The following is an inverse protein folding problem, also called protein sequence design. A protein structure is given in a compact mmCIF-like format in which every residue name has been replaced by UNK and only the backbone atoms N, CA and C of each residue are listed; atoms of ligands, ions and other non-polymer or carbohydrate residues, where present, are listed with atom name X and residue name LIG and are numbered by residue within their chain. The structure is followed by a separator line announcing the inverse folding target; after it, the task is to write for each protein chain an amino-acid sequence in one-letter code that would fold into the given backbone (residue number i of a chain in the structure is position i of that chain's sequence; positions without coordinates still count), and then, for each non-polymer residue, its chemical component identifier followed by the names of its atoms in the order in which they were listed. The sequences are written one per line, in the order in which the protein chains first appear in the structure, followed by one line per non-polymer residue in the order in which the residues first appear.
data_IF_917786682846
#
_entry.id   IF_917786682846
#
_cell.length_a   1.000
_cell.length_b   1.000
_cell.length_c   1.000
_cell.angle_alpha   90.00
_cell.angle_beta   90.00
_cell.angle_gamma   90.00
#
_symmetry.space_group_name_H-M   'P 1'
#
loop_
_entity.id
_entity.type
_entity.pdbx_description
1 polymer ?
#
# COMPACT_ATOMS: atom_id res chain seq x y z
N UNK A 1 -8.37 10.71 14.24
CA UNK A 1 -9.97 10.19 14.38
C UNK A 1 -9.92 8.35 13.61
N UNK A 2 -9.59 8.15 12.66
CA UNK A 2 -8.97 6.91 11.95
C UNK A 2 -8.97 5.87 12.90
N UNK A 3 -7.37 5.96 13.95
CA UNK A 3 -7.16 5.13 14.87
C UNK A 3 -8.71 4.44 15.77
N UNK A 4 -9.03 5.36 16.16
CA UNK A 4 -10.24 5.07 17.08
C UNK A 4 -11.19 4.32 16.61
N UNK A 5 -11.77 4.56 15.46
CA UNK A 5 -12.86 4.05 14.40
C UNK A 5 -12.03 2.86 14.17
N UNK A 6 -10.73 2.81 13.72
CA UNK A 6 -9.92 1.24 13.60
C UNK A 6 -10.86 0.14 14.70
N UNK A 7 -10.14 0.99 15.99
CA UNK A 7 -9.99 0.00 17.47
C UNK A 7 -11.53 -0.29 17.50
N UNK A 8 -12.65 0.38 17.12
CA UNK A 8 -13.90 0.36 17.75
C UNK A 8 -14.50 -1.06 16.61
N UNK A 9 -13.92 -1.12 15.48
CA UNK A 9 -14.39 -2.07 14.32
C UNK A 9 -13.94 -3.36 14.51
N UNK A 10 -12.82 -3.56 15.43
CA UNK A 10 -11.93 -4.49 15.32
C UNK A 10 -12.65 -4.94 16.51
N UNK A 11 -12.93 -4.44 17.90
CA UNK A 11 -13.64 -4.67 18.28
C UNK A 11 -14.98 -5.77 18.42
N UNK A 12 -15.69 -4.82 17.22
CA UNK A 12 -16.89 -5.27 17.02
C UNK A 12 -17.06 -7.01 16.46
N UNK A 13 -16.04 -7.20 15.72
CA UNK A 13 -15.39 -8.09 14.80
C UNK A 13 -15.01 -9.16 16.13
N UNK A 14 -14.03 -8.95 16.72
CA UNK A 14 -13.70 -9.79 17.79
C UNK A 14 -15.37 -10.38 18.64
N UNK A 15 -16.41 -10.02 18.79
CA UNK A 15 -17.56 -10.12 19.83
C UNK A 15 -17.90 -10.54 19.06
N UNK A 16 -18.42 -10.45 17.51
CA UNK A 16 -18.99 -11.63 16.40
C UNK A 16 -18.52 -12.83 16.62
N UNK A 17 -17.21 -12.73 16.29
CA UNK A 17 -16.02 -14.18 16.33
C UNK A 17 -16.54 -14.72 17.82
N UNK A 18 -16.31 -14.22 18.80
CA UNK A 18 -16.80 -15.23 20.09
C UNK A 18 -17.93 -15.84 20.03
N UNK A 19 -19.09 -14.47 19.51
CA UNK A 19 -20.74 -15.14 19.22
C UNK A 19 -20.80 -16.11 18.77
N UNK A 20 -20.06 -16.14 17.88
CA UNK A 20 -20.10 -17.15 16.60
C UNK A 20 -19.58 -18.16 17.28
N UNK A 21 -18.62 -18.89 17.16
CA UNK A 21 -17.11 -19.94 17.99
C UNK A 21 -17.63 -20.44 19.46
N UNK A 22 -18.47 -19.35 20.06
CA UNK A 22 -18.60 -20.09 21.84
C UNK A 22 -17.18 -19.58 22.21
N UNK A 23 -16.08 -19.54 21.43
CA UNK A 23 -14.83 -19.44 22.02
C UNK A 23 -14.48 -17.74 22.46
N UNK A 24 -13.63 -17.16 23.46
CA UNK A 24 -12.90 -16.34 23.83
C UNK A 24 -11.99 -16.51 22.60
N UNK A 25 -11.65 -14.91 22.74
CA UNK A 25 -10.92 -14.44 21.07
C UNK A 25 -9.25 -14.65 21.85
N UNK A 26 -8.31 -15.56 21.58
CA UNK A 26 -6.69 -15.58 22.11
C UNK A 26 -6.55 -14.22 22.68
N UNK A 27 -5.63 -14.36 24.02
CA UNK A 27 -5.08 -13.26 24.32
C UNK A 27 -4.47 -12.37 23.32
N UNK A 28 -2.92 -13.12 23.37
CA UNK A 28 -1.81 -13.26 22.56
C UNK A 28 -2.17 -12.52 21.01
N UNK A 29 -3.08 -12.47 20.62
CA UNK A 29 -3.83 -12.12 19.16
C UNK A 29 -4.79 -10.78 19.49
N UNK A 30 -5.40 -10.71 20.95
CA UNK A 30 -6.40 -9.92 20.83
C UNK A 30 -5.76 -8.67 20.94
N UNK A 31 -4.37 -8.06 21.42
CA UNK A 31 -3.93 -6.91 21.59
C UNK A 31 -3.15 -6.26 20.65
N UNK A 32 -2.45 -7.18 19.55
CA UNK A 32 -2.16 -6.95 18.61
C UNK A 32 -3.52 -6.50 17.09
N UNK A 33 -4.75 -7.66 17.57
CA UNK A 33 -5.76 -7.42 16.74
C UNK A 33 -6.64 -5.78 17.07
N UNK A 34 -6.51 -5.39 18.19
CA UNK A 34 -7.34 -4.96 18.37
C UNK A 34 -6.59 -3.44 18.29
N UNK A 35 -5.63 -2.94 18.73
CA UNK A 35 -4.76 -1.86 18.59
C UNK A 35 -4.42 -1.32 17.17
N UNK A 36 -4.54 -2.38 16.12
CA UNK A 36 -4.60 -2.23 14.50
C UNK A 36 -2.92 -2.12 14.18
N UNK A 37 -2.67 -2.39 13.12
CA UNK A 37 -1.30 -2.65 13.16
C UNK A 37 -0.44 -0.94 13.05
N UNK A 38 0.89 -0.79 13.79
CA UNK A 38 1.32 0.33 14.24
C UNK A 38 1.26 1.30 13.24
N UNK A 39 1.56 2.75 13.43
CA UNK A 39 2.05 3.68 12.35
C UNK A 39 3.21 3.13 11.41
N UNK A 40 4.39 2.68 12.08
CA UNK A 40 4.98 2.49 11.34
C UNK A 40 4.98 1.29 10.28
N UNK A 41 4.07 0.13 10.67
CA UNK A 41 3.77 -1.14 9.83
C UNK A 41 2.63 -0.78 8.64
N UNK A 42 1.84 0.29 9.06
CA UNK A 42 1.04 1.13 7.90
C UNK A 42 2.31 2.04 7.01
N UNK A 43 3.26 2.43 7.51
CA UNK A 43 4.66 3.14 6.62
C UNK A 43 5.28 2.61 5.78
N UNK A 44 5.52 0.90 6.30
CA UNK A 44 6.35 0.46 6.12
C UNK A 44 5.30 -0.38 4.80
N UNK A 45 4.18 -0.86 5.21
CA UNK A 45 3.35 -1.58 3.90
C UNK A 45 3.36 -0.59 2.98
N UNK A 46 2.80 0.74 3.20
CA UNK A 46 2.29 1.88 1.85
C UNK A 46 3.53 1.88 0.96
N UNK A 47 5.11 1.89 2.08
CA UNK A 47 6.46 1.85 1.28
C UNK A 47 7.06 0.66 0.27
N UNK A 48 6.62 -0.27 1.18
CA UNK A 48 6.57 -1.69 -0.20
C UNK A 48 5.59 -2.12 -1.29
N UNK A 49 4.57 -1.52 -1.13
CA UNK A 49 3.47 -1.33 -2.54
C UNK A 49 4.36 -0.48 -3.56
N UNK A 50 4.37 0.88 -3.06
CA UNK A 50 4.89 1.95 -4.10
C UNK A 50 5.98 1.69 -4.66
N UNK A 51 7.35 0.90 -4.18
CA UNK A 51 8.27 0.95 -4.48
C UNK A 51 8.18 -0.89 -5.42
N UNK A 52 7.35 -1.91 -4.86
CA UNK A 52 7.39 -2.83 -5.88
C UNK A 52 6.67 -2.88 -7.08
N UNK A 53 5.94 -1.47 -7.05
CA UNK A 53 5.29 -0.86 -8.28
C UNK A 53 6.08 0.24 -9.35
N UNK A 54 7.05 0.73 -8.83
CA UNK A 54 7.64 1.62 -9.15
C UNK A 54 8.82 0.82 -9.92
N UNK A 55 9.23 -0.67 -9.14
CA UNK A 55 10.02 -1.40 -9.66
C UNK A 55 9.82 -1.85 -11.17
N UNK A 56 8.34 -2.96 -10.64
CA UNK A 56 8.16 -3.33 -11.76
C UNK A 56 7.46 -2.14 -13.11
N UNK A 57 7.08 -0.96 -13.21
CA UNK A 57 6.99 -0.09 -14.13
C UNK A 57 8.12 0.13 -14.64
N UNK A 58 9.37 0.38 -14.65
CA UNK A 58 10.44 0.30 -14.48
C UNK A 58 11.18 -0.53 -14.97
N UNK A 59 10.90 -1.88 -15.04
CA UNK A 59 11.32 -3.31 -15.24
C UNK A 59 10.55 -3.19 -16.87
N UNK A 60 9.29 -3.21 -16.73
CA UNK A 60 8.66 -3.47 -18.01
C UNK A 60 8.75 -2.12 -19.03
N UNK A 61 9.19 -0.91 -18.15
CA UNK A 61 9.69 0.39 -19.58
C UNK A 61 10.88 -0.38 -20.13
N UNK A 62 12.15 -0.65 -19.77
CA UNK A 62 12.86 -1.45 -20.03
C UNK A 62 12.61 -2.77 -20.60
N UNK A 63 11.94 -3.44 -20.88
CA UNK A 63 11.76 -4.56 -21.39
C UNK A 63 10.98 -4.04 -23.15
N UNK A 64 9.88 -3.37 -23.01
CA UNK A 64 8.98 -2.60 -23.76
C UNK A 64 9.74 -1.53 -24.47
N UNK A 65 11.24 -0.98 -24.27
CA UNK A 65 11.84 -0.12 -24.96
C UNK A 65 13.30 -0.32 -25.15
N UNK A 66 13.34 -1.39 -26.41
CA UNK A 66 15.18 -1.44 -27.10
C UNK A 66 15.86 -0.93 -27.20
N UNK A 67 15.66 0.53 -27.02
CA UNK A 67 16.46 1.68 -27.10
C UNK A 67 16.70 2.02 -25.51
N UNK A 68 16.12 1.81 -24.72
CA UNK A 68 16.50 1.81 -23.25
C UNK A 68 17.09 0.86 -22.41
N UNK A 69 18.45 1.00 -21.99
CA UNK A 69 19.52 -0.29 -21.54
C UNK A 69 19.90 0.18 -19.88
N UNK A 70 19.30 0.52 -19.00
CA UNK A 70 19.16 0.78 -18.13
C UNK A 70 17.70 1.36 -17.43
N UNK A 71 17.57 1.22 -15.96
CA UNK A 71 16.72 1.36 -15.25
C UNK A 71 16.55 2.60 -14.79
N UNK A 72 17.53 3.18 -14.82
CA UNK A 72 17.42 4.99 -14.66
C UNK A 72 16.99 5.36 -16.05
N UNK A 73 17.41 5.40 -16.59
CA UNK A 73 16.71 5.66 -18.02
C UNK A 73 15.37 5.63 -18.00
N UNK A 74 15.14 4.09 -17.98
CA UNK A 74 13.42 3.89 -17.55
C UNK A 74 12.54 5.19 -16.69
N UNK A 75 13.29 5.20 -15.85
CA UNK A 75 12.59 5.95 -14.72
C UNK A 75 12.67 7.40 -15.20
N UNK A 76 13.83 7.73 -16.04
CA UNK A 76 13.24 9.25 -16.35
C UNK A 76 12.65 9.28 -17.76
N UNK A 77 12.24 8.30 -18.01
CA UNK A 77 11.00 8.36 -19.47
C UNK A 77 9.47 8.19 -18.97
N UNK A 78 9.39 7.76 -17.72
CA UNK A 78 8.34 7.00 -16.85
C UNK A 78 8.22 8.58 -16.20
N UNK A 79 8.83 9.50 -15.66
CA UNK A 79 8.99 10.78 -14.80
C UNK A 79 7.82 12.06 -15.94
N UNK A 80 9.06 11.90 -17.55
CA UNK A 80 8.55 12.61 -18.32
C UNK A 80 7.40 12.60 -18.81
N UNK A 81 7.05 11.17 -18.86
CA UNK A 81 5.87 11.09 -19.41
C UNK A 81 4.54 11.44 -19.02
N UNK A 82 4.74 11.57 -17.43
CA UNK A 82 3.80 11.45 -16.27
C UNK A 82 3.92 13.24 -16.32
N UNK A 83 5.08 13.85 -16.44
CA UNK A 83 4.51 15.61 -16.38
C UNK A 83 4.34 15.85 -17.74
N UNK A 84 4.36 15.50 -19.11
CA UNK A 84 3.77 15.63 -20.23
C UNK A 84 2.58 15.67 -19.99
N UNK A 85 1.70 14.06 -19.66
CA UNK A 85 0.76 14.08 -19.23
C UNK A 85 -0.06 15.33 -18.59
N UNK A 86 0.65 15.90 -17.70
CA UNK A 86 0.08 16.42 -16.83
C UNK A 86 -0.30 18.06 -17.45
N UNK A 87 0.61 18.27 -17.98
CA UNK A 87 1.08 19.45 -19.06
C UNK A 87 0.02 19.76 -19.96
N UNK A 88 -0.39 18.05 -20.92
CA UNK A 88 -1.84 18.13 -21.74
C UNK A 88 -3.23 18.62 -20.88
N UNK A 89 -3.03 17.86 -19.71
CA UNK A 89 -4.56 17.80 -18.59
C UNK A 89 -4.67 19.57 -18.87
N UNK A 90 -3.82 20.12 -18.35
CA UNK A 90 -3.79 21.32 -18.26
C UNK A 90 -3.93 22.43 -19.62
N UNK A 91 -3.85 21.87 -20.33
CA UNK A 91 -3.98 22.20 -22.18
C UNK A 91 -2.83 22.81 -23.08
N UNK A 92 -1.44 22.63 -21.88
CA UNK A 92 -0.54 22.80 -22.98
C UNK A 92 0.20 21.71 -23.53
#
# INVERSE_FOLDING_TARGET
MERRRRERRNHQITQALETMTGKAFPEEMRDEFLEGGSEIDLVCSGLDDVMRGAYENMSRTLRDFPDIKDLRTAAYRIALNRIAEAYKAIGI
#
